data_IF_549425056583
#
_entry.id   IF_549425056583
#
_cell.length_a   1.000
_cell.length_b   1.000
_cell.length_c   1.000
_cell.angle_alpha   90.00
_cell.angle_beta   90.00
_cell.angle_gamma   90.00
#
_symmetry.space_group_name_H-M   'P 1'
#
loop_
_entity.id
_entity.type
_entity.pdbx_description
1 polymer ?
#
# COMPACT_ATOMS: atom_id res chain seq x y z
N UNK A 1 -6.98 12.70 -9.39
CA UNK A 1 -5.96 12.94 -8.30
C UNK A 1 -5.02 11.93 -8.65
N UNK A 2 -3.76 12.19 -8.57
CA UNK A 2 -2.90 11.06 -8.97
C UNK A 2 -2.52 10.44 -7.87
N UNK A 3 -1.84 8.82 -7.96
CA UNK A 3 -1.99 8.27 -6.68
C UNK A 3 -0.50 8.45 -6.17
N UNK A 4 0.42 9.01 -6.52
CA UNK A 4 1.89 9.84 -6.12
C UNK A 4 1.33 11.04 -5.31
N UNK A 5 0.42 12.10 -5.96
CA UNK A 5 0.11 12.93 -4.86
C UNK A 5 -0.39 12.60 -3.41
N UNK A 6 -1.01 11.73 -3.95
CA UNK A 6 -1.81 10.85 -2.38
C UNK A 6 -0.79 10.69 -1.80
N UNK A 7 -0.32 9.50 -2.39
CA UNK A 7 0.91 9.00 -1.60
C UNK A 7 1.90 9.84 -0.82
N UNK A 8 2.83 10.97 -1.32
CA UNK A 8 3.23 12.24 -1.26
C UNK A 8 2.29 12.77 0.52
N UNK A 9 1.39 12.94 0.37
CA UNK A 9 0.44 13.57 1.25
C UNK A 9 0.11 12.62 2.60
N UNK A 10 0.47 11.40 2.12
CA UNK A 10 0.02 10.45 3.42
C UNK A 10 1.84 10.04 3.52
N UNK A 11 2.42 10.06 3.52
CA UNK A 11 3.97 10.31 3.72
C UNK A 11 3.89 8.24 3.45
N UNK A 12 3.29 7.50 2.34
CA UNK A 12 3.15 6.32 2.04
C UNK A 12 4.17 5.99 1.12
N UNK A 13 4.97 4.96 1.12
CA UNK A 13 5.96 4.29 0.40
C UNK A 13 5.67 3.89 -0.65
N UNK A 14 6.07 4.23 -1.90
CA UNK A 14 5.04 3.41 -3.16
C UNK A 14 6.42 3.07 -3.52
N UNK A 15 6.50 1.66 -4.11
CA UNK A 15 7.44 0.57 -4.62
C UNK A 15 6.45 0.50 -5.77
N UNK A 16 7.47 0.27 -7.25
CA UNK A 16 7.01 -0.43 -8.46
C UNK A 16 6.89 -1.65 -8.67
N UNK A 17 7.40 -2.25 -7.94
CA UNK A 17 7.18 -3.83 -7.69
C UNK A 17 7.02 -4.36 -6.51
N UNK A 18 6.13 -5.57 -5.79
CA UNK A 18 6.27 -6.46 -5.67
C UNK A 18 7.07 -6.65 -4.89
N UNK A 19 8.39 -7.50 -5.09
CA UNK A 19 9.82 -7.94 -4.78
C UNK A 19 10.23 -6.97 -4.13
N UNK A 20 10.25 -5.32 -4.75
CA UNK A 20 10.97 -4.36 -4.31
C UNK A 20 10.22 -4.21 -2.33
N UNK A 21 8.77 -4.65 -2.28
CA UNK A 21 7.78 -4.12 -1.01
C UNK A 21 8.56 -5.66 -0.30
N UNK A 22 8.76 -6.78 -0.78
CA UNK A 22 8.63 -7.49 -0.22
C UNK A 22 10.43 -7.62 0.05
N UNK A 23 11.70 -7.37 -0.09
CA UNK A 23 12.86 -6.94 -0.10
C UNK A 23 13.08 -5.73 0.86
N UNK A 24 11.87 -5.01 0.79
CA UNK A 24 12.07 -4.01 2.41
C UNK A 24 11.31 -4.36 3.49
N UNK A 25 10.83 -5.86 3.62
CA UNK A 25 10.45 -6.49 4.35
C UNK A 25 8.93 -5.99 4.64
N UNK A 26 8.22 -5.44 3.72
CA UNK A 26 6.52 -5.22 3.60
C UNK A 26 5.60 -6.95 3.76
N UNK A 27 4.83 -6.76 3.92
CA UNK A 27 3.98 -8.13 3.74
C UNK A 27 3.08 -7.49 2.79
N UNK A 28 3.12 -7.81 1.26
CA UNK A 28 1.83 -8.07 0.48
C UNK A 28 0.56 -8.01 0.67
N UNK A 29 -0.58 -7.32 0.59
CA UNK A 29 -1.97 -7.33 1.52
C UNK A 29 -3.07 -7.53 0.18
N UNK A 30 -3.70 -6.54 0.20
CA UNK A 30 -4.83 -6.65 -1.24
C UNK A 30 -4.35 -5.85 -2.47
N UNK A 31 -4.45 -7.01 -3.27
CA UNK A 31 -4.48 -6.62 -4.47
C UNK A 31 -5.46 -6.28 -5.75
N UNK A 32 -5.64 -5.16 -6.64
CA UNK A 32 -6.27 -5.00 -7.48
C UNK A 32 -6.22 -4.29 -8.80
N UNK A 33 -6.26 -5.32 -9.57
CA UNK A 33 -5.66 -5.33 -10.96
C UNK A 33 -7.58 -4.68 -12.34
N UNK A 34 -7.27 -3.32 -11.60
CA UNK A 34 -8.07 -2.23 -12.39
C UNK A 34 -7.66 -2.38 -13.88
N UNK A 35 -8.38 -2.90 -14.71
CA UNK A 35 -8.89 -2.65 -16.15
C UNK A 35 -8.72 -1.37 -16.58
N UNK A 36 -8.57 -0.09 -16.04
CA UNK A 36 -8.31 0.77 -16.54
C UNK A 36 -7.49 2.06 -15.57
N UNK A 37 -6.64 3.31 -16.00
CA UNK A 37 -6.24 4.15 -15.22
C UNK A 37 -7.02 4.53 -14.41
N UNK A 38 -8.32 5.03 -14.41
CA UNK A 38 -8.83 6.15 -14.01
C UNK A 38 -9.49 4.95 -12.49
N UNK A 39 -9.43 3.20 -12.71
CA UNK A 39 -9.68 2.70 -11.65
C UNK A 39 -8.56 1.97 -11.03
N UNK A 40 -7.23 2.47 -11.70
CA UNK A 40 -6.29 2.15 -10.48
C UNK A 40 -5.89 3.46 -9.59
N UNK A 41 -6.22 4.70 -10.13
CA UNK A 41 -6.45 5.54 -8.74
C UNK A 41 -7.23 5.43 -7.67
N UNK A 42 -8.30 5.05 -8.39
CA UNK A 42 -9.26 4.86 -6.79
C UNK A 42 -8.93 3.37 -6.59
N UNK A 43 -8.70 2.19 -7.24
CA UNK A 43 -7.95 1.89 -6.46
C UNK A 43 -6.87 1.32 -5.85
N UNK A 44 -6.01 2.42 -5.68
CA UNK A 44 -4.71 2.67 -5.04
C UNK A 44 -5.39 3.59 -3.88
N UNK A 45 -6.17 4.50 -3.91
CA UNK A 45 -7.21 5.57 -3.22
C UNK A 45 -7.21 4.53 -2.02
N UNK A 46 -8.51 3.42 -2.34
CA UNK A 46 -9.51 2.75 -1.77
C UNK A 46 -8.44 1.98 -0.44
N UNK A 47 -7.41 1.40 -1.29
CA UNK A 47 -6.19 0.30 -0.92
C UNK A 47 -5.65 1.33 0.54
N UNK A 48 -5.44 2.26 -0.13
CA UNK A 48 -4.83 3.36 1.37
C UNK A 48 -5.14 3.39 2.31
N UNK A 49 -6.63 4.22 1.77
CA UNK A 49 -7.58 4.16 2.94
C UNK A 49 -7.82 3.61 4.42
N UNK A 50 -7.74 2.17 3.43
CA UNK A 50 -7.96 0.91 4.09
C UNK A 50 -6.54 0.43 4.91
N UNK A 51 -5.48 0.79 4.31
CA UNK A 51 -4.25 0.40 5.76
C UNK A 51 -4.05 1.54 5.76
N UNK A 52 -4.47 3.05 5.84
CA UNK A 52 -4.25 3.86 6.80
C UNK A 52 -5.20 3.94 8.23
N UNK A 53 -6.23 2.89 7.96
CA UNK A 53 -7.37 2.99 8.84
C UNK A 53 -6.86 1.87 9.57
N UNK A 54 -6.25 0.74 9.37
CA UNK A 54 -5.33 0.09 9.69
C UNK A 54 -4.29 0.21 10.69
N UNK A 55 -3.43 1.32 10.12
CA UNK A 55 -2.65 1.93 10.62
C UNK A 55 -2.49 2.64 12.19
N UNK A 56 -4.06 3.32 11.55
CA UNK A 56 -4.55 3.81 12.64
C UNK A 56 -5.06 3.58 14.02
N UNK A 57 -5.48 2.10 13.49
CA UNK A 57 -6.24 1.14 14.76
C UNK A 57 -5.18 0.62 15.42
N UNK A 58 -3.76 0.20 15.02
CA UNK A 58 -2.46 -0.06 15.74
C UNK A 58 -2.32 -1.44 15.13
N UNK A 59 -2.79 -2.08 14.56
CA UNK A 59 -2.54 -3.49 13.87
C UNK A 59 -1.60 -3.14 12.67
N UNK A 60 -0.90 -2.14 12.07
CA UNK A 60 0.08 -2.59 11.53
C UNK A 60 1.41 -1.19 11.48
N UNK A 61 2.68 -0.86 12.11
CA UNK A 61 3.11 -0.36 11.81
C UNK A 61 3.41 0.72 10.62
N UNK A 62 3.54 0.10 9.70
CA UNK A 62 3.91 0.57 8.49
C UNK A 62 3.26 -0.01 7.17
N UNK A 63 3.11 1.41 6.25
CA UNK A 63 2.12 1.18 5.17
C UNK A 63 2.56 1.36 4.05
N UNK A 64 2.61 0.69 2.76
CA UNK A 64 2.94 0.77 1.38
C UNK A 64 2.12 0.78 0.19
N UNK A 65 2.56 1.47 -0.63
CA UNK A 65 1.84 0.61 -2.00
C UNK A 65 2.44 0.46 -2.89
N UNK A 66 2.22 -0.89 -3.68
CA UNK A 66 2.91 -1.13 -4.97
C UNK A 66 2.12 -0.55 -6.11
N UNK A 67 2.83 0.16 -7.16
CA UNK A 67 2.35 0.43 -8.66
C UNK A 67 2.43 -0.54 -9.53
N UNK A 68 2.12 -1.58 -9.84
CA UNK A 68 2.40 -1.93 -10.91
C UNK A 68 1.61 -1.01 -12.51
N UNK A 69 1.80 -1.55 -13.98
CA UNK A 69 1.78 -1.71 -14.68
C UNK A 69 -0.13 -1.70 -14.92
N UNK A 70 -0.19 -2.68 -14.35
CA UNK A 70 -1.80 -3.26 -14.63
C UNK A 70 -2.02 -3.89 -13.67
N UNK A 71 -1.50 -3.60 -11.73
CA UNK A 71 -2.21 -3.86 -10.70
C UNK A 71 -1.28 -2.89 -9.83
N UNK A 72 -2.66 -3.02 -8.74
CA UNK A 72 -2.27 -1.87 -7.04
C UNK A 72 -2.12 -2.78 -6.22
N UNK A 73 -1.23 -3.15 -5.64
CA UNK A 73 -1.17 -4.08 -4.61
C UNK A 73 -0.67 -3.22 -3.03
N UNK A 74 -1.61 -3.19 -1.48
CA UNK A 74 -1.43 -2.42 -1.05
C UNK A 74 -0.76 -3.61 0.14
N UNK A 75 0.89 -2.94 0.29
CA UNK A 75 1.86 -3.48 1.44
C UNK A 75 1.49 -3.06 2.57
N UNK A 76 1.77 -3.69 3.81
CA UNK A 76 1.84 -3.20 5.10
C UNK A 76 3.05 -4.21 5.62
N UNK A 77 3.80 -3.19 6.86
CA UNK A 77 4.35 -3.95 8.15
C UNK A 77 3.84 -4.17 9.39
N UNK A 78 3.63 -5.10 9.34
CA UNK A 78 3.08 -5.43 11.09
C UNK A 78 3.97 -5.02 12.27
N UNK A 79 4.11 -4.13 12.96
CA UNK A 79 4.54 -4.11 13.77
C UNK A 79 4.73 -5.57 15.02
N UNK A 80 6.03 -6.37 14.63
CA UNK A 80 6.30 -7.52 15.33
C UNK A 80 6.66 -7.35 16.97
N UNK A 81 5.39 -6.99 17.38
CA UNK A 81 5.32 -7.35 19.15
C UNK A 81 5.59 -8.54 19.30
N UNK A 82 7.16 -8.83 19.37
CA UNK A 82 8.06 -9.72 20.42
C UNK A 82 7.11 -9.20 21.50
N UNK A 83 6.67 -10.57 22.05
CA UNK A 83 6.21 -10.64 23.43
C UNK A 83 7.87 -11.43 23.76
N UNK A 84 8.90 -10.57 24.18
CA UNK A 84 9.57 -11.02 25.21
C UNK A 84 9.03 -10.13 26.65
#
# INVERSE_FOLDING_TARGET
MHPKDLAAKYEVKVFDASAAAEAAGYTLGQRMAPRNVWNRDSAASAILFDLLRKKKGGEVSDIALVLEIDSVTGAFKKETMNAE
#
